data_IF_370792133325
#
_entry.id   IF_370792133325
#
_cell.length_a   1.000
_cell.length_b   1.000
_cell.length_c   1.000
_cell.angle_alpha   90.00
_cell.angle_beta   90.00
_cell.angle_gamma   90.00
#
_symmetry.space_group_name_H-M   'P 1'
#
loop_
_entity.id
_entity.type
_entity.pdbx_description
1 polymer ?
#
# COMPACT_ATOMS: atom_id res chain seq x y z
N UNK A 1 8.10 40.01 6.89
CA UNK A 1 8.60 38.74 7.45
C UNK A 1 7.81 37.55 7.14
N UNK A 2 7.69 36.95 5.99
CA UNK A 2 6.35 35.83 5.36
C UNK A 2 6.86 34.71 6.32
N UNK A 3 5.67 34.40 7.53
CA UNK A 3 6.37 33.22 8.63
C UNK A 3 6.00 32.23 7.73
N UNK A 4 7.16 31.15 8.00
CA UNK A 4 7.60 29.91 7.27
C UNK A 4 6.39 29.05 8.31
N UNK A 5 5.60 28.67 6.96
CA UNK A 5 4.14 27.75 7.57
C UNK A 5 5.04 26.52 8.08
N UNK A 6 4.85 25.95 9.50
CA UNK A 6 5.46 25.01 10.37
C UNK A 6 5.05 23.67 9.15
N UNK A 7 5.83 22.59 8.84
CA UNK A 7 5.52 21.39 8.54
C UNK A 7 4.90 20.46 8.92
N UNK A 8 3.78 20.69 8.37
CA UNK A 8 2.31 20.12 8.55
C UNK A 8 2.27 18.65 9.73
N UNK A 9 1.70 18.55 10.81
CA UNK A 9 1.65 17.31 11.83
C UNK A 9 1.65 15.91 11.18
N UNK A 10 1.33 15.80 9.90
CA UNK A 10 1.31 14.63 8.91
C UNK A 10 2.79 14.08 8.55
N UNK A 11 3.32 14.96 8.34
CA UNK A 11 5.04 15.17 7.78
C UNK A 11 6.22 14.48 8.58
N UNK A 12 5.94 15.19 9.92
CA UNK A 12 6.40 14.88 11.01
C UNK A 12 6.37 13.26 11.53
N UNK A 13 4.67 12.81 11.70
CA UNK A 13 4.52 11.73 12.09
C UNK A 13 5.11 10.38 10.91
N UNK A 14 5.10 10.93 9.68
CA UNK A 14 5.64 10.16 8.28
C UNK A 14 6.97 10.21 8.31
N UNK A 15 7.98 11.06 8.72
CA UNK A 15 9.43 11.21 9.02
C UNK A 15 10.00 10.08 10.03
N UNK A 16 9.44 10.66 11.27
CA UNK A 16 9.53 9.88 12.69
C UNK A 16 9.06 8.01 12.33
N UNK A 17 8.44 7.91 12.03
CA UNK A 17 8.13 6.72 11.78
C UNK A 17 8.89 5.74 10.91
N UNK A 18 9.14 6.65 9.45
CA UNK A 18 10.03 6.29 8.59
C UNK A 18 11.60 5.68 9.06
N UNK A 19 11.95 6.89 10.49
CA UNK A 19 13.34 6.62 10.35
C UNK A 19 13.33 5.52 11.45
N UNK A 20 12.40 5.94 12.51
CA UNK A 20 11.95 4.44 13.16
C UNK A 20 12.17 3.03 12.53
N UNK A 21 11.58 2.73 11.73
CA UNK A 21 11.35 1.70 11.16
C UNK A 21 12.91 1.48 9.93
N UNK A 22 13.50 2.46 9.52
CA UNK A 22 15.10 2.36 9.23
C UNK A 22 15.94 1.48 10.36
N UNK A 23 15.69 2.58 11.51
CA UNK A 23 17.20 2.03 12.57
C UNK A 23 17.09 0.47 13.15
N UNK A 24 15.34 0.09 13.07
CA UNK A 24 15.05 -1.05 13.05
C UNK A 24 15.43 -2.44 12.15
N UNK A 25 15.63 -1.54 10.80
CA UNK A 25 16.04 -2.50 9.46
C UNK A 25 17.98 -2.47 9.80
N UNK A 26 18.25 -1.54 10.20
CA UNK A 26 19.43 -1.22 10.34
C UNK A 26 19.76 -2.46 11.27
N UNK A 27 19.41 -2.63 12.41
CA UNK A 27 19.91 -3.05 13.62
C UNK A 27 20.07 -4.78 13.16
N UNK A 28 18.46 -5.08 12.27
CA UNK A 28 18.43 -6.31 11.54
C UNK A 28 19.76 -6.97 10.73
N UNK A 29 20.15 -5.85 9.90
CA UNK A 29 20.89 -5.90 9.14
C UNK A 29 22.88 -6.36 9.66
N UNK A 30 22.27 -5.55 11.17
CA UNK A 30 23.74 -5.93 11.78
C UNK A 30 23.84 -7.23 12.40
N UNK A 31 22.52 -7.82 12.76
CA UNK A 31 22.27 -9.53 13.31
C UNK A 31 22.37 -10.37 11.61
N UNK A 32 22.07 -9.78 10.78
CA UNK A 32 22.36 -10.42 9.47
C UNK A 32 24.27 -10.54 9.37
N UNK A 33 24.83 -9.80 9.38
CA UNK A 33 26.45 -9.87 9.31
C UNK A 33 26.83 -10.67 10.97
N UNK A 34 26.39 -10.77 12.04
CA UNK A 34 26.74 -11.52 12.73
C UNK A 34 26.54 -12.72 12.63
N UNK A 35 25.17 -13.45 11.87
CA UNK A 35 24.70 -14.80 11.85
C UNK A 35 25.81 -15.68 9.85
N UNK A 36 25.95 -14.12 9.86
CA UNK A 36 26.97 -14.50 8.17
C UNK A 36 28.21 -14.86 8.89
N UNK A 37 28.89 -14.46 9.77
CA UNK A 37 30.49 -14.61 10.55
C UNK A 37 29.94 -16.02 10.86
N UNK A 38 28.90 -16.31 11.19
CA UNK A 38 28.79 -17.39 12.17
C UNK A 38 28.78 -18.65 10.96
N UNK A 39 27.68 -18.30 9.99
CA UNK A 39 27.85 -19.42 9.01
C UNK A 39 29.27 -19.63 8.35
N UNK A 40 29.90 -18.63 8.29
CA UNK A 40 31.85 -18.70 7.47
C UNK A 40 32.63 -19.28 8.69
N UNK A 41 32.58 -19.31 9.87
CA UNK A 41 33.26 -19.85 10.83
C UNK A 41 32.51 -21.37 10.79
N UNK A 42 30.96 -21.63 11.06
CA UNK A 42 30.90 -23.12 10.93
C UNK A 42 31.12 -23.45 9.49
N UNK A 43 31.11 -22.82 8.24
CA UNK A 43 31.10 -24.20 7.01
C UNK A 43 33.09 -23.97 7.20
N UNK A 44 34.20 -23.08 7.71
CA UNK A 44 35.40 -23.00 7.98
C UNK A 44 35.69 -24.14 8.96
N UNK A 45 34.76 -24.67 10.15
CA UNK A 45 35.53 -25.29 10.88
C UNK A 45 35.56 -26.83 10.95
N UNK A 46 36.93 -27.39 11.24
CA UNK A 46 37.50 -28.50 11.09
C UNK A 46 36.94 -29.91 11.73
N UNK A 47 36.92 -31.20 12.09
CA UNK A 47 36.34 -31.94 12.82
C UNK A 47 37.34 -32.04 13.85
N UNK A 48 36.66 -32.06 14.71
CA UNK A 48 37.26 -31.97 16.40
C UNK A 48 38.43 -33.10 16.28
N UNK A 49 39.54 -32.53 16.93
CA UNK A 49 41.20 -33.83 16.76
C UNK A 49 41.65 -33.61 16.27
N UNK A 50 41.93 -32.53 14.83
CA UNK A 50 42.62 -32.36 13.67
C UNK A 50 43.44 -31.41 14.04
N UNK A 51 43.22 -29.73 14.90
CA UNK A 51 43.75 -29.14 15.11
C UNK A 51 43.39 -28.25 16.54
N UNK A 52 42.29 -27.97 16.10
CA UNK A 52 41.93 -27.26 17.48
C UNK A 52 40.43 -27.36 17.98
N UNK A 53 40.53 -27.32 19.72
CA UNK A 53 39.67 -27.76 20.59
C UNK A 53 38.49 -26.95 20.74
N UNK A 54 38.56 -25.24 20.31
CA UNK A 54 37.79 -24.74 20.46
C UNK A 54 36.27 -23.70 19.99
N UNK A 55 36.78 -24.68 18.66
CA UNK A 55 35.87 -24.16 17.33
C UNK A 55 36.02 -25.32 16.02
N UNK A 56 35.52 -26.69 16.79
CA UNK A 56 35.78 -27.59 15.85
C UNK A 56 34.07 -28.33 15.70
N UNK A 57 33.85 -29.34 14.77
CA UNK A 57 32.75 -29.85 14.18
C UNK A 57 33.22 -31.46 14.96
N UNK A 58 32.28 -31.87 15.97
CA UNK A 58 32.15 -32.46 16.44
C UNK A 58 30.67 -33.82 15.53
N UNK A 59 31.33 -34.39 15.08
CA UNK A 59 30.71 -35.99 14.03
C UNK A 59 30.16 -37.08 15.58
N UNK A 60 29.06 -36.96 15.65
CA UNK A 60 28.27 -38.72 16.33
C UNK A 60 27.52 -39.39 15.62
N UNK A 61 28.09 -40.25 15.77
CA UNK A 61 27.01 -41.50 14.94
C UNK A 61 25.70 -41.86 16.03
N UNK A 62 24.49 -41.63 15.26
CA UNK A 62 23.30 -42.09 15.87
C UNK A 62 22.23 -42.84 15.37
N UNK A 63 21.61 -43.43 15.92
CA UNK A 63 20.56 -44.49 15.41
C UNK A 63 19.49 -43.88 15.49
N UNK A 64 18.83 -43.73 14.15
CA UNK A 64 17.49 -43.08 14.18
C UNK A 64 16.31 -44.00 14.79
N UNK A 65 15.77 -43.41 15.66
CA UNK A 65 14.87 -44.00 16.32
C UNK A 65 13.17 -44.19 15.32
N UNK A 66 13.39 -42.65 14.91
CA UNK A 66 12.35 -42.68 13.91
C UNK A 66 11.79 -41.29 13.24
N UNK A 67 10.77 -40.85 12.51
CA UNK A 67 10.31 -39.57 12.12
C UNK A 67 9.15 -39.17 12.70
N UNK A 68 8.60 -38.26 13.07
CA UNK A 68 7.99 -37.54 13.84
C UNK A 68 7.18 -35.65 13.40
N UNK A 69 6.06 -35.92 12.23
CA UNK A 69 5.50 -34.83 12.28
C UNK A 69 4.84 -34.32 12.94
N UNK A 70 5.30 -33.12 13.46
CA UNK A 70 4.11 -32.32 14.58
C UNK A 70 3.45 -31.30 13.32
N UNK A 71 1.75 -31.41 13.80
CA UNK A 71 1.21 -30.18 12.94
C UNK A 71 1.69 -29.01 14.02
N UNK A 72 1.60 -28.03 12.96
CA UNK A 72 1.81 -26.76 14.34
C UNK A 72 1.26 -25.21 13.16
N UNK A 73 -0.07 -25.21 13.50
CA UNK A 73 -1.25 -24.38 12.30
C UNK A 73 -1.24 -24.33 11.38
N UNK A 74 -1.12 -23.70 10.12
CA UNK A 74 -0.54 -24.01 8.97
C UNK A 74 0.50 -24.83 8.21
N UNK A 75 1.53 -25.25 9.48
CA UNK A 75 2.74 -25.61 8.74
C UNK A 75 2.69 -26.82 9.89
N UNK A 76 3.91 -27.84 9.42
CA UNK A 76 4.22 -29.29 9.59
C UNK A 76 5.80 -28.90 10.12
N UNK A 77 6.05 -29.24 11.24
CA UNK A 77 7.90 -29.52 11.90
C UNK A 77 8.07 -30.65 12.08
N UNK A 78 9.05 -31.11 11.52
CA UNK A 78 9.61 -32.42 10.82
C UNK A 78 10.57 -32.81 12.09
N UNK A 79 10.14 -33.63 12.83
CA UNK A 79 11.54 -34.36 13.96
C UNK A 79 12.12 -35.61 13.80
N UNK A 80 13.13 -35.51 13.71
CA UNK A 80 14.37 -36.67 13.49
C UNK A 80 14.30 -37.23 15.49
N UNK A 81 13.75 -38.22 15.42
CA UNK A 81 14.28 -39.06 16.60
C UNK A 81 15.34 -39.92 16.54
N UNK A 82 16.28 -40.08 17.83
CA UNK A 82 17.35 -40.46 17.44
C UNK A 82 17.98 -40.55 18.61
N UNK A 83 19.15 -41.91 19.33
CA UNK A 83 19.81 -42.77 20.25
C UNK A 83 20.95 -42.12 20.23
N UNK A 84 21.97 -41.59 20.78
CA UNK A 84 23.50 -41.68 20.89
C UNK A 84 24.27 -43.17 21.34
N UNK A 85 25.01 -43.78 21.27
CA UNK A 85 25.72 -44.58 21.81
C UNK A 85 24.57 -45.49 22.71
N UNK A 86 25.31 -46.18 23.15
CA UNK A 86 25.02 -47.31 24.64
C UNK A 86 23.96 -46.75 25.86
N UNK A 87 23.95 -45.19 25.42
CA UNK A 87 23.15 -44.78 26.80
C UNK A 87 21.75 -44.76 26.34
N UNK A 88 21.18 -46.03 26.87
CA UNK A 88 19.91 -46.43 26.89
C UNK A 88 18.53 -45.77 27.11
N UNK A 89 18.94 -44.51 28.21
CA UNK A 89 17.96 -43.83 28.83
C UNK A 89 17.90 -42.24 28.44
N UNK A 90 17.90 -41.76 27.16
CA UNK A 90 17.19 -40.68 26.81
C UNK A 90 17.52 -40.83 25.04
N UNK A 91 15.96 -40.77 24.75
CA UNK A 91 15.66 -40.46 23.53
C UNK A 91 15.82 -38.72 22.74
N UNK A 92 17.02 -38.65 21.90
CA UNK A 92 16.87 -37.30 21.59
C UNK A 92 16.19 -37.21 20.61
N UNK A 93 16.20 -35.72 20.18
CA UNK A 93 15.28 -35.15 19.15
C UNK A 93 15.76 -33.69 18.33
N UNK A 94 16.03 -33.98 17.29
CA UNK A 94 16.17 -32.60 16.25
C UNK A 94 15.02 -32.21 15.48
N UNK A 95 15.01 -30.90 14.91
CA UNK A 95 13.91 -30.29 14.28
C UNK A 95 15.09 -30.35 13.07
N UNK A 96 14.59 -31.16 11.86
CA UNK A 96 15.10 -30.97 10.69
C UNK A 96 14.22 -29.58 9.38
N UNK A 97 15.09 -29.11 8.43
CA UNK A 97 14.97 -27.84 8.16
C UNK A 97 14.19 -28.57 6.49
N UNK A 98 12.71 -28.60 6.72
CA UNK A 98 12.47 -29.96 5.84
C UNK A 98 11.94 -31.07 5.65
N UNK A 99 11.47 -32.07 4.84
CA UNK A 99 10.95 -33.58 4.40
C UNK A 99 12.81 -34.12 3.85
N UNK A 100 13.41 -32.98 2.83
CA UNK A 100 14.09 -33.88 2.03
C UNK A 100 15.70 -33.48 1.93
N UNK A 101 16.59 -33.78 2.05
CA UNK A 101 16.89 -35.46 1.30
C UNK A 101 17.02 -36.48 2.43
N UNK A 102 16.89 -36.16 3.56
CA UNK A 102 17.34 -36.93 4.67
C UNK A 102 15.95 -37.40 5.38
N UNK A 103 15.27 -36.72 6.15
CA UNK A 103 14.06 -36.91 6.58
C UNK A 103 13.18 -37.95 6.28
N UNK A 104 12.89 -37.78 4.61
CA UNK A 104 12.27 -38.34 3.66
C UNK A 104 13.27 -39.88 3.78
N UNK A 105 14.17 -40.12 3.79
CA UNK A 105 14.96 -41.48 3.42
C UNK A 105 15.38 -42.34 4.57
N UNK A 106 15.38 -41.74 5.88
CA UNK A 106 16.00 -42.46 6.69
C UNK A 106 14.90 -43.12 7.08
N UNK A 107 14.97 -44.45 7.89
CA UNK A 107 14.16 -45.44 8.35
C UNK A 107 14.31 -45.74 9.83
N UNK A 108 13.85 -45.97 10.63
CA UNK A 108 13.95 -46.65 12.39
C UNK A 108 15.06 -47.69 12.08
N UNK A 109 16.13 -47.22 12.98
CA UNK A 109 17.25 -48.49 13.10
C UNK A 109 18.63 -48.34 11.64
N UNK A 110 18.17 -47.04 10.69
CA UNK A 110 19.23 -46.29 10.06
C UNK A 110 20.40 -45.54 10.86
N UNK A 111 21.81 -46.17 10.48
CA UNK A 111 22.73 -45.60 11.23
C UNK A 111 22.91 -43.50 10.65
N UNK A 112 22.93 -42.72 11.32
CA UNK A 112 22.85 -41.22 10.76
C UNK A 112 24.37 -40.84 11.23
N UNK A 113 25.21 -39.81 10.06
CA UNK A 113 26.34 -38.95 11.17
C UNK A 113 25.43 -37.40 12.21
N UNK A 114 25.83 -37.44 13.14
CA UNK A 114 24.85 -35.88 13.62
C UNK A 114 26.27 -35.46 13.29
N UNK A 115 26.17 -34.15 12.85
CA UNK A 115 27.42 -33.13 13.22
C UNK A 115 26.91 -31.70 14.01
N UNK A 116 27.57 -31.70 14.85
CA UNK A 116 27.35 -30.82 16.07
C UNK A 116 28.49 -29.80 15.92
N UNK A 117 27.81 -28.74 16.20
CA UNK A 117 28.60 -27.47 16.35
C UNK A 117 28.37 -26.07 17.27
N UNK A 118 29.54 -26.02 18.18
CA UNK A 118 28.62 -25.56 19.38
C UNK A 118 27.80 -25.91 20.55
N UNK A 119 27.99 -27.25 20.33
CA UNK A 119 26.97 -28.26 21.11
C UNK A 119 25.68 -28.68 20.32
N UNK A 120 25.18 -27.69 19.18
CA UNK A 120 24.14 -27.69 18.81
C UNK A 120 24.32 -28.91 17.66
N UNK A 121 23.06 -29.27 17.37
CA UNK A 121 23.13 -30.55 15.56
C UNK A 121 23.03 -29.58 14.50
N UNK A 122 23.27 -29.24 13.51
CA UNK A 122 23.44 -28.66 13.28
C UNK A 122 22.87 -28.87 11.49
N UNK A 123 23.79 -30.74 11.23
CA UNK A 123 23.42 -31.04 10.27
C UNK A 123 23.33 -32.37 10.92
N UNK A 124 22.38 -33.03 9.73
CA UNK A 124 22.65 -34.88 9.77
C UNK A 124 22.96 -35.33 8.26
N UNK A 125 23.60 -36.20 8.74
CA UNK A 125 24.29 -37.27 6.92
C UNK A 125 23.60 -38.59 7.18
N UNK A 126 23.01 -38.78 5.77
CA UNK A 126 23.14 -40.30 5.73
C UNK A 126 23.90 -41.10 4.43
N UNK A 127 24.81 -41.55 4.54
CA UNK A 127 25.94 -41.64 3.70
C UNK A 127 26.77 -40.46 3.35
N UNK A 128 25.96 -40.28 1.67
CA UNK A 128 26.72 -39.31 0.85
C UNK A 128 25.49 -37.95 1.37
N UNK A 129 24.32 -37.87 1.80
CA UNK A 129 23.61 -37.21 1.84
C UNK A 129 23.73 -36.55 3.28
N UNK A 130 23.27 -34.81 2.83
CA UNK A 130 23.29 -34.28 4.05
C UNK A 130 21.87 -33.31 3.97
N UNK A 131 21.34 -32.98 5.72
CA UNK A 131 20.09 -32.34 5.80
C UNK A 131 20.48 -31.44 7.10
N UNK A 132 20.53 -29.65 6.49
CA UNK A 132 20.88 -29.07 7.38
C UNK A 132 19.59 -29.39 8.35
N UNK A 133 19.81 -28.89 9.57
CA UNK A 133 18.54 -29.08 10.68
C UNK A 133 18.17 -27.43 10.62
N UNK A 134 16.96 -27.41 11.76
CA UNK A 134 16.38 -25.89 11.66
C UNK A 134 17.21 -24.94 12.17
N UNK A 135 18.16 -25.23 13.55
CA UNK A 135 19.26 -24.94 14.55
C UNK A 135 20.33 -24.58 13.61
N UNK A 136 20.66 -24.59 12.70
CA UNK A 136 22.27 -24.88 11.50
C UNK A 136 22.12 -23.31 11.13
N UNK A 137 23.03 -22.97 11.96
CA UNK A 137 23.94 -21.66 11.37
C UNK A 137 23.49 -21.47 9.74
N UNK A 138 24.11 -21.90 8.97
CA UNK A 138 23.87 -21.98 7.66
C UNK A 138 22.57 -21.28 6.71
N UNK A 139 21.71 -21.17 7.43
CA UNK A 139 20.63 -20.37 7.36
C UNK A 139 20.26 -19.27 8.28
N UNK A 140 20.85 -19.08 9.47
CA UNK A 140 20.29 -17.93 10.35
C UNK A 140 19.72 -16.54 9.77
N UNK A 141 20.64 -16.00 8.61
CA UNK A 141 20.74 -14.78 8.56
C UNK A 141 19.13 -14.85 7.59
N UNK A 142 18.55 -15.55 7.18
CA UNK A 142 17.18 -15.64 5.90
C UNK A 142 16.23 -14.43 6.81
N UNK A 143 15.86 -15.10 7.93
CA UNK A 143 14.56 -14.18 8.91
C UNK A 143 15.27 -13.49 8.75
N UNK A 144 16.23 -12.78 9.58
CA UNK A 144 17.07 -10.91 9.65
C UNK A 144 16.55 -10.64 8.60
N UNK A 145 17.44 -10.73 7.40
CA UNK A 145 17.56 -10.39 6.12
C UNK A 145 16.02 -10.27 5.73
N UNK A 146 14.92 -11.15 5.65
CA UNK A 146 14.07 -11.45 4.97
C UNK A 146 13.22 -9.98 5.57
N UNK A 147 13.06 -9.68 6.82
CA UNK A 147 12.15 -8.39 7.59
C UNK A 147 13.02 -7.35 7.63
N UNK A 148 14.37 -7.33 7.37
CA UNK A 148 15.12 -6.08 7.17
C UNK A 148 14.56 -5.62 5.60
N UNK A 149 14.54 -6.10 4.78
CA UNK A 149 13.95 -5.68 3.40
C UNK A 149 13.08 -5.58 3.34
N UNK A 150 11.57 -6.32 4.23
CA UNK A 150 10.38 -5.79 4.28
C UNK A 150 10.37 -4.37 5.03
N UNK A 151 11.01 -3.83 6.15
CA UNK A 151 11.46 -2.82 6.79
C UNK A 151 12.28 -1.72 6.23
N UNK A 152 13.33 -1.97 5.91
CA UNK A 152 13.80 -0.51 4.95
C UNK A 152 13.62 -0.09 3.98
N UNK A 153 12.91 -0.97 2.50
CA UNK A 153 12.54 -0.39 1.60
C UNK A 153 11.61 0.48 1.63
N UNK A 154 9.87 0.51 2.21
CA UNK A 154 9.44 1.33 2.39
C UNK A 154 9.81 2.57 3.62
N UNK A 155 10.34 2.34 4.85
CA UNK A 155 11.06 2.93 5.19
C UNK A 155 11.74 3.97 5.06
N UNK A 156 12.96 3.63 4.38
CA UNK A 156 13.39 4.54 3.09
C UNK A 156 12.24 5.75 2.31
N UNK A 157 11.48 4.48 2.06
CA UNK A 157 10.72 5.67 0.72
C UNK A 157 10.26 6.55 1.74
N UNK A 158 9.76 6.77 2.70
CA UNK A 158 8.65 7.56 3.69
C UNK A 158 9.77 8.71 3.91
N UNK A 159 10.65 8.36 4.09
CA UNK A 159 11.81 9.73 4.90
C UNK A 159 12.12 9.67 3.32
N UNK A 160 12.53 9.14 2.41
CA UNK A 160 12.51 10.16 0.87
C UNK A 160 11.51 11.24 0.36
N UNK A 161 10.24 10.52 0.66
CA UNK A 161 9.35 11.43 0.40
C UNK A 161 9.28 12.79 1.27
N UNK A 162 8.74 12.64 3.00
CA UNK A 162 9.15 13.36 3.34
C UNK A 162 10.17 14.26 3.28
N UNK A 163 11.53 14.38 3.29
CA UNK A 163 12.53 14.89 2.75
C UNK A 163 12.37 16.25 1.19
N UNK A 164 11.79 14.69 0.41
CA UNK A 164 11.30 15.39 -0.77
C UNK A 164 10.68 16.43 -0.61
N UNK A 165 9.17 16.18 0.37
CA UNK A 165 7.94 17.47 0.22
C UNK A 165 8.74 18.61 1.05
N UNK A 166 9.61 18.43 2.02
CA UNK A 166 9.67 19.31 2.82
C UNK A 166 10.76 20.19 1.40
N UNK A 167 11.34 19.90 0.84
CA UNK A 167 12.36 20.23 -0.22
C UNK A 167 11.81 21.08 -1.03
N UNK A 168 10.75 20.79 -1.57
CA UNK A 168 9.51 21.02 -2.11
C UNK A 168 8.14 21.97 -2.11
N UNK A 169 8.48 22.41 -0.67
CA UNK A 169 7.10 22.97 0.30
C UNK A 169 7.14 24.48 -0.50
N UNK A 170 8.27 24.58 -0.83
CA UNK A 170 8.43 26.05 -1.03
C UNK A 170 7.86 26.71 -2.28
N UNK A 171 7.84 25.53 -3.55
CA UNK A 171 7.37 25.40 -4.66
C UNK A 171 5.99 25.10 -4.83
N UNK A 172 5.27 26.08 -5.88
CA UNK A 172 3.83 25.73 -6.28
C UNK A 172 3.53 24.66 -6.35
N UNK A 173 2.57 23.66 -5.75
CA UNK A 173 2.25 22.35 -6.36
C UNK A 173 1.79 22.31 -7.50
N UNK A 174 2.59 21.76 -8.44
CA UNK A 174 2.52 21.46 -10.12
C UNK A 174 2.24 19.73 -9.73
N UNK A 175 1.21 19.48 -10.43
CA UNK A 175 0.68 17.89 -10.94
C UNK A 175 2.28 16.86 -11.06
N UNK A 176 2.70 17.15 -11.23
CA UNK A 176 4.37 16.83 -11.95
C UNK A 176 4.27 16.23 -10.71
N UNK A 177 4.48 16.79 -9.16
CA UNK A 177 5.41 16.95 -8.02
C UNK A 177 4.89 15.74 -7.52
N UNK A 178 3.22 15.13 -7.32
CA UNK A 178 2.50 13.88 -6.71
C UNK A 178 2.96 12.50 -7.37
N UNK A 179 3.47 12.16 -9.04
CA UNK A 179 3.48 11.42 -9.36
C UNK A 179 4.98 10.45 -8.29
N UNK A 180 6.25 11.09 -8.62
CA UNK A 180 7.23 10.85 -8.25
C UNK A 180 6.98 10.14 -6.41
N UNK A 181 6.53 10.73 -5.48
CA UNK A 181 6.60 10.24 -3.90
C UNK A 181 5.42 8.66 -4.84
N UNK A 182 4.55 9.07 -5.47
CA UNK A 182 3.58 7.56 -5.94
C UNK A 182 4.51 6.65 -5.67
N UNK A 183 5.26 6.77 -6.96
CA UNK A 183 6.23 5.78 -7.24
C UNK A 183 7.18 5.49 -6.96
N UNK A 184 7.49 5.99 -5.76
CA UNK A 184 8.91 5.20 -5.48
C UNK A 184 8.23 4.98 -4.17
N UNK A 185 6.87 4.66 -3.15
CA UNK A 185 6.31 4.35 -2.39
C UNK A 185 5.09 3.12 -2.74
N UNK A 186 5.01 2.51 -4.10
CA UNK A 186 4.73 1.72 -4.60
C UNK A 186 5.54 0.63 -4.70
N UNK A 187 6.85 1.32 -5.45
CA UNK A 187 7.96 0.24 -5.39
C UNK A 187 8.46 -0.14 -4.19
N UNK A 188 8.41 0.77 -3.63
CA UNK A 188 9.16 0.22 -2.45
C UNK A 188 8.28 -0.86 -1.80
N UNK A 189 6.66 -0.71 -1.62
CA UNK A 189 5.79 -2.03 -0.96
C UNK A 189 5.85 -3.03 -1.90
N UNK A 190 6.24 -2.63 -2.80
CA UNK A 190 5.88 -4.64 -3.68
C UNK A 190 7.57 -5.07 -3.63
N UNK A 191 8.83 -4.28 -4.11
CA UNK A 191 9.81 -4.76 -3.59
C UNK A 191 10.20 -5.76 -2.34
N UNK A 192 9.61 -5.06 -1.04
CA UNK A 192 9.53 -5.42 0.06
C UNK A 192 9.13 -7.27 0.45
N UNK A 193 8.24 -7.68 -0.22
CA UNK A 193 7.66 -8.90 -0.09
C UNK A 193 8.41 -10.01 -1.20
N UNK A 194 9.12 -9.21 -2.34
CA UNK A 194 10.03 -10.16 -3.42
C UNK A 194 11.17 -10.20 -2.85
N UNK A 195 11.58 -9.65 -1.79
CA UNK A 195 12.96 -9.22 -1.46
C UNK A 195 12.53 -10.45 -0.06
N UNK A 196 11.81 -10.87 1.20
CA UNK A 196 11.33 -11.88 1.63
C UNK A 196 11.49 -13.05 1.00
N UNK A 197 10.38 -13.01 -0.34
CA UNK A 197 10.67 -14.42 -0.55
C UNK A 197 12.11 -14.67 -1.59
N UNK A 198 12.97 -13.39 -2.16
CA UNK A 198 14.01 -13.61 -2.39
C UNK A 198 15.29 -14.34 -0.96
N UNK A 199 14.98 -13.57 -0.08
CA UNK A 199 15.33 -13.94 1.32
C UNK A 199 15.52 -15.43 2.22
N UNK A 200 14.21 -16.03 1.85
CA UNK A 200 13.79 -17.29 2.18
C UNK A 200 14.27 -18.29 1.24
N UNK A 201 14.04 -17.94 -0.52
CA UNK A 201 14.41 -19.11 -1.01
C UNK A 201 15.73 -19.26 -1.55
N UNK A 202 16.68 -17.96 -1.19
CA UNK A 202 18.35 -18.05 -1.59
C UNK A 202 19.27 -18.58 -0.98
N UNK A 203 20.57 -19.68 -1.67
CA UNK A 203 21.18 -19.93 -0.82
C UNK A 203 22.56 -19.58 0.06
N UNK A 204 22.06 -17.70 -0.55
CA UNK A 204 23.22 -17.02 0.26
C UNK A 204 22.38 -15.78 -0.04
N UNK A 205 23.09 -14.61 0.98
CA UNK A 205 22.71 -13.67 0.66
C UNK A 205 23.13 -12.80 -0.66
N UNK A 206 23.98 -13.09 -0.92
CA UNK A 206 24.36 -12.05 -2.18
C UNK A 206 23.50 -12.78 -3.42
N UNK A 207 22.49 -14.17 -3.17
CA UNK A 207 22.00 -14.42 -4.39
C UNK A 207 20.70 -13.64 -4.05
N UNK A 208 19.95 -13.78 -2.73
CA UNK A 208 18.73 -12.77 -2.28
C UNK A 208 18.65 -11.45 -2.69
N UNK A 209 19.85 -10.92 -2.17
CA UNK A 209 19.81 -9.58 -2.81
C UNK A 209 20.15 -9.62 -4.45
N UNK A 210 20.83 -10.10 -4.90
CA UNK A 210 20.38 -10.22 -6.86
C UNK A 210 18.60 -10.29 -6.93
N UNK A 211 18.18 -11.07 -6.07
CA UNK A 211 17.11 -11.62 -6.87
C UNK A 211 15.98 -10.26 -7.01
N UNK A 212 16.42 -9.69 -5.67
CA UNK A 212 15.61 -8.39 -5.34
C UNK A 212 16.15 -7.49 -6.25
N UNK A 213 17.58 -7.05 -7.06
CA UNK A 213 17.71 -6.24 -7.68
C UNK A 213 17.62 -6.22 -9.14
N UNK A 214 17.37 -7.82 -9.39
CA UNK A 214 16.65 -8.22 -10.67
C UNK A 214 15.12 -8.11 -10.69
N UNK A 215 14.17 -7.63 -9.55
CA UNK A 215 12.75 -7.88 -9.38
C UNK A 215 12.81 -6.32 -9.42
N UNK A 216 13.59 -5.07 -9.26
CA UNK A 216 13.43 -4.02 -9.18
C UNK A 216 13.12 -3.20 -10.59
N UNK A 217 13.67 -3.46 -11.95
CA UNK A 217 13.55 -2.78 -12.84
C UNK A 217 11.42 -2.89 -13.44
N UNK A 218 11.34 -4.10 -13.08
CA UNK A 218 9.89 -4.76 -13.59
C UNK A 218 8.68 -4.08 -12.47
N UNK A 219 9.13 -3.65 -11.39
CA UNK A 219 8.36 -3.25 -10.21
C UNK A 219 8.13 -1.55 -10.59
N UNK A 220 9.24 -1.05 -10.70
CA UNK A 220 9.64 0.33 -10.95
C UNK A 220 8.61 0.85 -12.18
N UNK A 221 8.66 -0.12 -13.22
CA UNK A 221 7.86 -0.03 -14.50
C UNK A 221 6.61 0.13 -14.37
N UNK A 222 5.95 -1.23 -13.69
CA UNK A 222 4.73 -1.35 -13.24
C UNK A 222 4.26 -0.35 -12.30
N UNK A 223 4.76 0.60 -11.16
CA UNK A 223 4.84 1.44 -10.35
C UNK A 223 4.47 2.56 -11.15
N UNK A 224 5.25 2.99 -12.39
CA UNK A 224 5.25 4.09 -12.66
C UNK A 224 4.13 4.41 -14.04
N UNK A 225 3.96 2.88 -14.42
CA UNK A 225 2.00 2.68 -15.32
C UNK A 225 1.28 3.19 -14.34
N UNK A 226 0.96 2.91 -13.43
CA UNK A 226 -0.07 2.82 -12.17
C UNK A 226 -0.19 4.18 -12.04
N UNK A 227 1.25 5.09 -11.74
CA UNK A 227 1.46 6.18 -11.37
C UNK A 227 0.40 6.91 -12.37
N UNK A 228 1.24 6.86 -13.23
CA UNK A 228 1.02 7.59 -15.12
C UNK A 228 -0.45 7.47 -14.94
N UNK A 229 -0.91 6.21 -15.05
CA UNK A 229 -2.35 5.54 -15.46
C UNK A 229 -3.46 6.73 -14.20
N UNK A 230 -2.94 6.48 -13.12
CA UNK A 230 -4.12 7.82 -11.97
C UNK A 230 -3.89 9.20 -11.80
N UNK A 231 -2.36 9.62 -12.89
CA UNK A 231 -2.24 11.32 -12.93
C UNK A 231 -2.86 11.48 -14.30
N UNK A 232 -3.11 10.19 -15.38
CA UNK A 232 -3.99 10.76 -16.81
C UNK A 232 -5.22 10.72 -16.32
N UNK A 233 -6.03 10.04 -15.62
CA UNK A 233 -7.32 9.91 -14.85
C UNK A 233 -7.22 11.23 -14.29
N UNK A 234 -6.91 11.24 -13.33
CA UNK A 234 -7.17 12.81 -12.71
C UNK A 234 -7.12 13.93 -13.47
N UNK A 235 -5.95 13.69 -14.58
CA UNK A 235 -6.14 14.95 -15.37
C UNK A 235 -7.08 14.97 -16.56
N UNK A 236 -7.65 13.78 -17.25
CA UNK A 236 -8.58 14.00 -17.67
C UNK A 236 -10.23 14.28 -16.78
N UNK A 237 -9.36 14.04 -15.55
CA UNK A 237 -10.93 14.58 -14.40
C UNK A 237 -11.40 16.00 -14.34
N UNK A 238 -9.76 16.42 -14.09
CA UNK A 238 -9.75 17.74 -14.09
C UNK A 238 -10.19 18.68 -15.14
N UNK A 239 -9.83 18.08 -16.57
CA UNK A 239 -10.26 18.73 -17.85
C UNK A 239 -12.06 18.62 -18.26
N UNK A 240 -12.43 20.10 -17.95
CA UNK A 240 -13.77 20.46 -17.68
C UNK A 240 -14.19 21.59 -19.25
N UNK A 241 -13.57 21.35 -19.97
CA UNK A 241 -13.27 22.11 -21.27
C UNK A 241 -14.87 21.47 -22.24
N UNK A 242 -15.02 20.35 -21.98
CA UNK A 242 -15.66 19.45 -22.66
C UNK A 242 -17.62 19.65 -22.20
N UNK A 243 -17.34 20.21 -20.72
CA UNK A 243 -18.98 20.61 -20.34
C UNK A 243 -19.70 21.58 -21.02
N UNK A 244 -20.36 21.81 -21.51
CA UNK A 244 -21.27 22.43 -21.91
C UNK A 244 -22.56 22.25 -21.92
N UNK A 245 -23.47 23.53 -21.59
CA UNK A 245 -24.81 23.56 -21.15
C UNK A 245 -25.91 23.20 -21.79
N UNK A 246 -27.05 21.97 -21.08
CA UNK A 246 -27.80 21.46 -21.87
C UNK A 246 -28.83 21.99 -21.00
N UNK A 247 -30.18 22.40 -22.08
CA UNK A 247 -31.35 22.08 -21.27
C UNK A 247 -32.24 21.26 -20.91
N UNK A 248 -32.23 21.17 -19.82
CA UNK A 248 -33.31 19.90 -19.44
C UNK A 248 -34.52 19.99 -20.18
N UNK A 249 -35.04 18.60 -20.66
CA UNK A 249 -36.33 18.69 -21.60
C UNK A 249 -37.40 18.07 -20.69
N UNK A 250 -37.40 17.19 -19.64
CA UNK A 250 -38.06 17.15 -18.68
C UNK A 250 -37.50 17.29 -16.81
N UNK A 251 -38.58 16.84 -16.13
CA UNK A 251 -38.07 17.24 -14.79
C UNK A 251 -37.26 16.33 -14.42
N UNK A 252 -35.60 16.54 -13.71
CA UNK A 252 -34.94 15.46 -13.33
C UNK A 252 -34.66 15.76 -11.97
N UNK A 253 -34.24 14.65 -11.18
CA UNK A 253 -33.52 14.80 -9.89
C UNK A 253 -31.86 14.27 -9.77
N UNK A 254 -31.51 15.41 -10.04
CA UNK A 254 -30.03 15.29 -9.86
C UNK A 254 -28.82 15.49 -8.70
N UNK A 255 -27.64 15.04 -8.81
CA UNK A 255 -26.74 14.65 -7.12
C UNK A 255 -26.27 15.94 -7.24
N UNK A 256 -26.51 17.07 -6.71
CA UNK A 256 -25.95 18.36 -6.34
C UNK A 256 -26.13 19.08 -5.47
N UNK A 257 -24.93 19.74 -4.71
CA UNK A 257 -24.98 19.97 -3.47
C UNK A 257 -24.98 21.47 -3.41
N UNK A 258 -25.50 22.70 -3.48
CA UNK A 258 -25.14 23.99 -3.12
C UNK A 258 -24.46 24.23 -1.61
N UNK A 259 -23.63 25.19 -2.10
CA UNK A 259 -22.21 25.41 -0.99
C UNK A 259 -22.38 27.28 -1.37
N UNK A 260 -22.64 28.19 -0.20
CA UNK A 260 -22.16 29.22 -0.35
C UNK A 260 -22.67 30.24 1.30
N UNK A 261 -22.43 31.45 1.22
CA UNK A 261 -22.90 32.03 2.24
C UNK A 261 -24.13 32.87 1.99
N UNK A 262 -25.45 32.07 1.61
CA UNK A 262 -26.84 32.54 0.79
C UNK A 262 -27.60 31.50 1.91
N UNK A 263 -29.41 32.04 1.66
CA UNK A 263 -29.52 31.71 2.41
C UNK A 263 -30.08 30.30 2.15
N UNK A 264 -30.17 29.45 0.89
CA UNK A 264 -30.52 28.66 0.28
C UNK A 264 -29.81 27.53 0.11
N UNK A 265 -27.93 28.09 0.92
CA UNK A 265 -27.35 26.83 1.18
C UNK A 265 -27.51 26.25 2.44
N UNK A 266 -28.30 24.89 2.32
CA UNK A 266 -28.27 24.03 3.31
C UNK A 266 -27.84 23.01 3.65
N UNK A 267 -27.23 22.55 5.24
CA UNK A 267 -26.59 21.25 5.05
C UNK A 267 -27.62 19.90 4.75
N UNK A 268 -27.15 18.94 4.15
CA UNK A 268 -27.69 18.12 4.03
C UNK A 268 -28.66 17.71 2.88
N UNK A 269 -28.69 18.95 2.64
CA UNK A 269 -29.21 19.37 0.56
C UNK A 269 -28.49 18.78 -0.39
N UNK A 270 -28.38 17.84 -0.70
CA UNK A 270 -27.73 16.58 -1.72
C UNK A 270 -28.35 16.25 -3.15
N UNK A 271 -29.52 16.86 -3.16
CA UNK A 271 -30.42 16.66 -4.56
C UNK A 271 -30.71 18.08 -5.10
N UNK A 272 -30.77 18.22 -6.65
CA UNK A 272 -31.46 19.51 -7.33
C UNK A 272 -32.52 19.21 -8.16
N UNK A 273 -33.17 19.61 -8.52
CA UNK A 273 -34.26 19.50 -9.29
C UNK A 273 -34.43 20.31 -10.45
N UNK A 274 -34.05 19.92 -11.36
CA UNK A 274 -33.73 20.74 -12.69
C UNK A 274 -34.90 20.52 -13.66
N UNK A 275 -35.65 21.16 -14.85
CA UNK A 275 -36.59 20.69 -16.24
C UNK A 275 -38.04 21.67 -15.95
N UNK A 276 -38.35 21.51 -14.97
CA UNK A 276 -40.16 21.61 -14.45
C UNK A 276 -39.75 22.73 -13.82
N UNK A 277 -39.69 24.18 -14.42
CA UNK A 277 -39.59 25.42 -13.59
C UNK A 277 -38.36 25.80 -12.43
N UNK A 278 -38.45 26.82 -11.80
CA UNK A 278 -37.48 26.96 -11.21
C UNK A 278 -36.46 26.08 -10.48
N UNK A 279 -35.20 25.69 -10.28
CA UNK A 279 -34.33 25.14 -9.79
C UNK A 279 -34.94 25.07 -8.25
N UNK A 280 -34.56 23.80 -7.70
CA UNK A 280 -34.87 23.27 -6.29
C UNK A 280 -34.17 22.41 -5.94
N UNK A 281 -33.34 22.89 -4.64
CA UNK A 281 -32.49 21.91 -3.96
C UNK A 281 -33.41 21.49 -3.01
N UNK A 282 -33.15 20.10 -2.51
CA UNK A 282 -33.89 19.09 -1.88
C UNK A 282 -33.09 17.97 -1.29
N UNK A 283 -33.84 17.71 -0.52
CA UNK A 283 -33.17 16.41 0.92
C UNK A 283 -34.14 14.92 0.51
N UNK A 284 -35.14 15.38 -0.16
CA UNK A 284 -36.44 14.33 -0.52
C UNK A 284 -35.94 13.73 -1.84
N UNK A 285 -35.53 12.61 -1.72
CA UNK A 285 -35.71 11.50 -3.14
C UNK A 285 -36.78 11.44 -4.34
N UNK A 286 -37.43 12.04 -3.58
CA UNK A 286 -39.30 12.06 -4.14
C UNK A 286 -39.39 13.85 -4.65
N UNK A 287 -38.69 14.55 -4.50
CA UNK A 287 -38.39 15.81 -4.49
C UNK A 287 -40.12 16.85 -4.24
N UNK A 288 -40.53 16.00 -3.26
CA UNK A 288 -41.99 16.59 -2.64
C UNK A 288 -42.09 17.21 -1.43
N UNK A 289 -41.18 17.27 -0.54
CA UNK A 289 -40.96 18.03 0.59
C UNK A 289 -39.37 18.64 1.00
N UNK A 290 -39.34 19.82 2.02
CA UNK A 290 -38.39 20.16 2.08
C UNK A 290 -37.41 20.98 0.75
N UNK A 291 -38.16 21.77 0.03
CA UNK A 291 -37.87 22.34 -1.58
C UNK A 291 -37.13 23.92 -0.71
N UNK A 292 -35.78 23.99 -1.42
CA UNK A 292 -35.25 25.15 -1.62
C UNK A 292 -34.75 25.81 -2.73
N UNK A 293 -36.04 26.63 -3.05
CA UNK A 293 -36.07 27.34 -4.71
C UNK A 293 -34.85 28.02 -4.75
N UNK A 294 -33.79 27.81 -5.87
CA UNK A 294 -33.06 28.71 -5.99
C UNK A 294 -33.31 30.10 -6.88
N UNK A 295 -32.61 30.89 -6.49
CA UNK A 295 -32.70 32.37 -7.18
C UNK A 295 -32.76 32.31 -8.61
N UNK A 296 -33.28 33.29 -9.12
CA UNK A 296 -33.16 32.93 -10.81
C UNK A 296 -31.93 34.37 -11.17
N UNK A 297 -31.31 35.19 -9.90
CA UNK A 297 -30.40 36.29 -9.87
C UNK A 297 -29.01 35.29 -10.05
N UNK A 298 -28.68 33.41 -9.87
CA UNK A 298 -27.58 32.90 -9.62
C UNK A 298 -27.05 32.68 -11.15
N UNK A 299 -26.01 33.03 -11.35
CA UNK A 299 -25.59 33.05 -12.85
C UNK A 299 -23.66 32.54 -12.85
N UNK A 300 -23.90 31.51 -13.39
CA UNK A 300 -23.10 30.68 -13.41
C UNK A 300 -21.55 31.49 -14.52
N UNK A 301 -20.49 31.29 -13.14
CA UNK A 301 -19.58 32.66 -13.97
C UNK A 301 -18.28 31.79 -14.97
N UNK A 302 -18.01 30.08 -14.20
CA UNK A 302 -16.92 29.45 -14.49
C UNK A 302 -17.26 28.06 -13.63
N UNK A 303 -16.50 26.99 -14.65
CA UNK A 303 -16.43 25.15 -14.68
C UNK A 303 -15.55 25.06 -13.96
N UNK A 304 -15.29 24.38 -12.91
CA UNK A 304 -14.02 23.86 -12.84
C UNK A 304 -14.15 22.53 -12.45
N UNK A 305 -12.84 21.87 -12.03
CA UNK A 305 -12.71 20.36 -10.99
C UNK A 305 -12.76 20.98 -9.35
N UNK A 306 -13.09 19.78 -9.09
CA UNK A 306 -12.99 20.53 -7.05
C UNK A 306 -11.62 20.39 -6.94
N UNK A 307 -11.69 21.14 -5.82
CA UNK A 307 -10.01 21.93 -5.70
C UNK A 307 -10.63 21.73 -3.96
N UNK A 308 -8.84 21.53 -3.18
CA UNK A 308 -9.01 21.41 -1.83
C UNK A 308 -9.38 22.08 -1.08
N UNK A 309 -9.98 23.07 -1.77
CA UNK A 309 -10.36 24.48 -0.63
C UNK A 309 -12.47 24.17 -0.90
N UNK A 310 -12.33 23.36 -1.42
CA UNK A 310 -14.04 23.39 -1.63
C UNK A 310 -14.99 22.38 -0.33
N UNK A 311 -15.67 22.33 -0.15
CA UNK A 311 -16.62 22.19 1.07
C UNK A 311 -16.05 20.40 1.32
N UNK A 312 -15.76 20.01 2.57
CA UNK A 312 -15.54 18.80 3.35
C UNK A 312 -16.61 17.84 2.65
N UNK A 313 -16.28 16.42 2.09
CA UNK A 313 -17.01 15.55 1.85
C UNK A 313 -17.29 15.42 0.35
N UNK A 314 -17.32 16.46 -0.58
CA UNK A 314 -17.17 16.96 -2.18
C UNK A 314 -16.48 15.71 -2.78
N UNK A 315 -15.04 15.47 -2.30
CA UNK A 315 -13.96 14.84 -3.13
C UNK A 315 -14.30 13.01 -2.49
N UNK A 316 -14.73 12.97 -1.08
CA UNK A 316 -15.73 11.61 -0.92
C UNK A 316 -16.83 10.99 -2.09
N UNK A 317 -17.80 12.30 -2.55
CA UNK A 317 -19.49 11.90 -2.82
C UNK A 317 -18.91 12.06 -4.50
N UNK A 318 -18.18 12.87 -5.01
CA UNK A 318 -17.92 12.78 -6.06
C UNK A 318 -16.54 12.42 -7.00
N UNK A 319 -15.79 11.90 -6.23
CA UNK A 319 -14.75 11.43 -6.31
C UNK A 319 -14.26 12.00 -7.16
N UNK A 320 -13.32 11.13 -8.48
CA UNK A 320 -12.68 12.09 -9.55
C UNK A 320 -13.66 12.59 -10.96
N UNK A 321 -14.98 12.23 -10.49
CA UNK A 321 -16.30 12.74 -11.55
C UNK A 321 -16.85 13.88 -10.87
N UNK A 322 -16.12 14.71 -10.05
CA UNK A 322 -16.62 15.56 -9.26
C UNK A 322 -16.38 17.13 -10.51
N UNK A 323 -17.69 18.49 -10.24
CA UNK A 323 -17.11 19.35 -11.39
C UNK A 323 -17.92 20.52 -10.27
N UNK A 324 -17.56 21.35 -10.26
CA UNK A 324 -17.85 22.90 -9.20
C UNK A 324 -18.18 23.90 -10.51
N UNK A 325 -19.45 24.15 -10.65
CA UNK A 325 -19.99 25.28 -11.03
C UNK A 325 -19.72 26.67 -10.17
N UNK A 326 -18.82 27.51 -10.76
CA UNK A 326 -18.68 28.49 -9.51
C UNK A 326 -19.63 29.59 -9.97
N UNK A 327 -20.98 30.21 -9.64
CA UNK A 327 -21.87 30.79 -9.86
C UNK A 327 -21.96 32.05 -8.60
N UNK A 328 -22.25 33.05 -9.53
CA UNK A 328 -22.65 34.46 -8.43
C UNK A 328 -23.99 34.94 -8.15
N UNK A 329 -24.40 35.03 -7.33
CA UNK A 329 -25.82 35.67 -6.62
C UNK A 329 -25.22 37.25 -5.75
N UNK A 330 -25.33 38.10 -6.73
CA UNK A 330 -25.28 39.45 -6.40
C UNK A 330 -23.85 39.99 -6.02
N UNK A 331 -23.00 39.42 -5.19
CA UNK A 331 -21.45 40.06 -4.14
C UNK A 331 -21.05 38.42 -3.60
N UNK A 332 -22.17 37.22 -3.42
CA UNK A 332 -21.57 36.28 -2.98
C UNK A 332 -21.51 35.11 -3.74
N UNK A 333 -20.47 34.50 -3.66
CA UNK A 333 -20.07 33.06 -4.55
C UNK A 333 -20.23 32.22 -3.89
N UNK A 334 -21.44 31.60 -4.73
CA UNK A 334 -22.27 29.76 -4.44
C UNK A 334 -21.66 28.91 -5.81
N UNK A 335 -20.98 28.04 -5.06
CA UNK A 335 -20.52 26.79 -5.22
C UNK A 335 -21.56 25.53 -5.56
N UNK A 336 -21.98 25.16 -6.58
CA UNK A 336 -22.48 23.70 -6.84
C UNK A 336 -21.73 23.16 -7.22
N UNK A 337 -21.69 21.96 -6.23
CA UNK A 337 -20.83 20.59 -6.29
C UNK A 337 -21.80 20.00 -7.14
N UNK A 338 -21.43 18.67 -8.45
CA UNK A 338 -22.14 17.70 -8.90
C UNK A 338 -21.61 16.94 -9.55
N UNK A 339 -21.63 15.26 -10.01
CA UNK A 339 -20.80 14.77 -10.70
C UNK A 339 -20.91 15.54 -12.38
N UNK A 340 -20.39 15.16 -12.92
CA UNK A 340 -19.36 15.52 -14.56
C UNK A 340 -20.77 15.15 -15.49
N UNK A 341 -20.94 13.75 -15.42
CA UNK A 341 -22.36 13.89 -16.34
C UNK A 341 -23.53 14.74 -16.09
N UNK A 342 -23.74 15.37 -14.80
CA UNK A 342 -24.95 16.18 -14.55
C UNK A 342 -25.10 17.48 -14.48
N UNK A 343 -22.90 18.16 -14.76
CA UNK A 343 -22.99 19.50 -14.86
C UNK A 343 -23.57 20.05 -16.12
N UNK A 344 -23.85 19.22 -17.38
CA UNK A 344 -24.07 20.01 -18.31
C UNK A 344 -25.74 20.30 -18.23
N UNK A 345 -26.61 19.57 -17.32
CA UNK A 345 -27.98 20.04 -17.29
C UNK A 345 -27.85 20.79 -16.47
N UNK A 346 -27.29 20.74 -14.91
CA UNK A 346 -27.34 21.55 -14.00
C UNK A 346 -26.94 23.37 -14.59
N UNK A 347 -25.75 23.26 -15.23
CA UNK A 347 -26.01 24.36 -16.37
C UNK A 347 -26.68 24.73 -16.50
N UNK A 348 -27.11 24.26 -17.76
CA UNK A 348 -28.64 24.82 -18.74
C UNK A 348 -29.51 25.03 -18.15
N UNK A 349 -30.30 24.18 -16.58
CA UNK A 349 -31.24 24.67 -16.14
C UNK A 349 -30.64 26.31 -15.28
N UNK A 350 -29.60 26.16 -14.70
CA UNK A 350 -29.16 27.87 -14.17
C UNK A 350 -28.97 28.60 -15.38
N UNK A 351 -28.30 28.40 -17.12
CA UNK A 351 -29.08 29.46 -17.57
C UNK A 351 -30.44 29.80 -17.91
N UNK A 352 -31.12 28.41 -18.17
CA UNK A 352 -32.87 28.97 -18.50
C UNK A 352 -33.67 29.75 -16.74
N UNK A 353 -32.88 29.67 -15.58
CA UNK A 353 -33.38 30.48 -15.13
C UNK A 353 -33.17 31.70 -15.12
N UNK A 354 -31.35 32.58 -15.15
CA UNK A 354 -30.92 33.69 -15.42
C UNK A 354 -31.82 34.10 -16.67
N UNK A 355 -31.60 33.84 -17.69
CA UNK A 355 -32.00 34.36 -18.74
C UNK A 355 -33.75 34.70 -19.31
N UNK A 356 -34.40 34.83 -18.29
CA UNK A 356 -35.66 35.56 -18.50
C UNK A 356 -36.46 35.62 -19.53
N UNK A 357 -36.31 34.18 -20.36
CA UNK A 357 -37.70 33.71 -20.91
C UNK A 357 -39.09 33.39 -20.31
N UNK A 358 -39.75 34.52 -19.66
CA UNK A 358 -41.06 33.44 -19.17
C UNK A 358 -41.46 32.34 -19.96
N UNK A 359 -42.03 31.51 -19.70
CA UNK A 359 -43.03 30.56 -20.12
C UNK A 359 -44.26 31.11 -20.15
N UNK A 360 -44.53 32.57 -21.04
CA UNK A 360 -45.64 32.73 -21.30
C UNK A 360 -46.10 32.59 -22.91
N UNK A 361 -45.84 31.72 -23.13
CA UNK A 361 -46.98 30.84 -24.68
C UNK A 361 -46.61 29.61 -24.96
N UNK A 362 -47.75 28.78 -23.78
CA UNK A 362 -48.37 27.52 -23.62
C UNK A 362 -49.01 28.01 -23.11
N UNK A 363 -50.88 28.54 -23.96
CA UNK A 363 -51.75 28.76 -23.21
C UNK A 363 -52.45 29.29 -24.65
N UNK A 364 -53.53 28.24 -24.77
CA UNK A 364 -55.00 28.56 -25.65
C UNK A 364 -54.58 29.38 -27.09
N UNK A 365 -54.59 28.69 -27.72
CA UNK A 365 -55.26 29.85 -29.29
C UNK A 365 -55.44 28.46 -30.57
N UNK A 366 -56.59 27.73 -30.78
CA UNK A 366 -57.21 27.62 -32.31
C UNK A 366 -56.55 26.82 -32.91
N UNK A 367 -57.23 25.74 -33.28
CA UNK A 367 -57.11 24.27 -34.20
C UNK A 367 -57.50 23.36 -33.69
#
# INVERSE_FOLDING_TARGET
MSGVKAPGRGFRVALSVGVAVVLVGLGLLFMVWGAVAERDAYRAAEPCGVRAEQECVRLTRATVQGTHDQAMGRGVRHWLRYTTGDSASGEERVRMDGTSPVYSAVRAGDTVTLVRWQGEVASVRLGETAQETHDSPARGWRMPLAVAQVLLLPGLAFVWCALWYRRRAAAPPRETALFLPLTVLLSSALLGPLGLFGAMSGTDVGEALRFTALCAPPVVLVSALTAWYFRRRSRRAADVSDITPVTPQARQLLGAQVHGSVPYSREGYGLLVVGDGPLVATLDPHAKVARGPLPATLTVERVRAIEPSDPRGWLERYRYDGVVLVCRDGDNEVLIGTARRDAPLVWGALLAAGGGVPPAQRGAGGG
#
